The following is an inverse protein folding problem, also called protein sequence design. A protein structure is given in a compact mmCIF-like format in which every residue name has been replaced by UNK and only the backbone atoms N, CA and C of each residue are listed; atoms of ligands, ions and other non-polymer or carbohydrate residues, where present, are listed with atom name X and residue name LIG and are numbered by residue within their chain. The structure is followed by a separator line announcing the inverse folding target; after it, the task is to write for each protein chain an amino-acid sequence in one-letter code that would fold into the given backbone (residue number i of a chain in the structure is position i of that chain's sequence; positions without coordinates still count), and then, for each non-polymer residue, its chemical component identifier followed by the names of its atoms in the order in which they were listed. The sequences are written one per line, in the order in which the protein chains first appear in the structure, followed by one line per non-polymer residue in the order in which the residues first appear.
data_IF_671332941641
#
_entry.id   IF_671332941641
#
_cell.length_a   1.000
_cell.length_b   1.000
_cell.length_c   1.000
_cell.angle_alpha   90.00
_cell.angle_beta   90.00
_cell.angle_gamma   90.00
#
_symmetry.space_group_name_H-M   'P 1'
#
loop_
_entity.id
_entity.type
_entity.pdbx_description
1 polymer ?
#
# COMPACT_ATOMS: atom_id res chain seq x y z
N UNK A 1 -4.21 -0.07 0.49
CA UNK A 1 -4.26 0.81 1.05
C UNK A 1 -3.92 1.97 0.57
N UNK A 2 -2.87 2.70 0.34
CA UNK A 2 -2.32 3.93 -0.28
C UNK A 2 -3.26 4.33 -1.10
N UNK A 3 -3.75 3.78 -2.05
CA UNK A 3 -4.06 4.36 -3.30
C UNK A 3 -6.00 4.47 -2.75
N UNK A 4 -6.59 3.09 -2.42
CA UNK A 4 -7.66 3.09 -1.82
C UNK A 4 -8.25 4.40 -0.54
N UNK A 5 -7.17 4.18 -0.02
CA UNK A 5 -6.93 5.47 0.95
C UNK A 5 -7.69 7.17 -0.22
N UNK A 6 -6.41 6.98 -0.83
CA UNK A 6 -6.71 9.00 -1.44
C UNK A 6 -7.74 8.85 -2.28
N UNK A 7 -8.61 7.23 -2.63
CA UNK A 7 -9.66 7.42 -3.42
C UNK A 7 -10.82 7.75 -2.61
N UNK A 8 -10.91 7.20 -1.48
CA UNK A 8 -11.81 7.41 -0.55
C UNK A 8 -11.52 8.97 -0.24
N UNK A 9 -10.55 9.52 -0.01
CA UNK A 9 -10.46 11.21 0.46
C UNK A 9 -10.96 12.11 -0.75
N UNK A 10 -10.88 11.43 -1.94
CA UNK A 10 -10.91 12.09 -3.05
C UNK A 10 -12.60 12.25 -3.61
N UNK A 11 -13.37 11.03 -3.02
CA UNK A 11 -15.06 10.71 -3.29
C UNK A 11 -15.30 11.65 -2.13
N UNK A 12 -14.50 12.12 -0.87
CA UNK A 12 -15.30 12.73 0.35
C UNK A 12 -15.85 11.63 0.89
N UNK A 13 -15.59 10.66 1.01
CA UNK A 13 -16.22 9.23 1.71
C UNK A 13 -15.93 9.79 3.41
N UNK A 14 -14.41 9.92 3.19
CA UNK A 14 -13.77 10.54 4.87
C UNK A 14 -13.13 12.31 4.99
N UNK A 15 -14.52 12.28 6.07
CA UNK A 15 -14.10 13.54 6.82
C UNK A 15 -12.52 13.94 7.39
N UNK A 16 -12.22 15.09 7.14
CA UNK A 16 -10.96 15.96 7.54
C UNK A 16 -10.41 15.36 8.83
N UNK A 17 -11.54 14.76 10.03
CA UNK A 17 -10.93 15.25 11.38
C UNK A 17 -10.91 13.24 11.22
N UNK A 18 -10.85 12.77 10.38
CA UNK A 18 -10.87 10.93 10.43
C UNK A 18 -9.30 10.64 9.48
N UNK A 19 -8.62 11.66 8.88
CA UNK A 19 -7.94 11.86 7.53
C UNK A 19 -6.77 10.43 8.17
N UNK A 20 -5.98 10.55 9.28
CA UNK A 20 -4.90 9.84 9.92
C UNK A 20 -5.33 8.69 10.69
N UNK A 21 -6.72 8.88 10.84
CA UNK A 21 -7.35 7.34 11.60
C UNK A 21 -7.81 6.30 10.42
N UNK A 22 -8.40 6.88 9.42
CA UNK A 22 -8.68 5.81 7.97
C UNK A 22 -7.30 5.14 7.50
N UNK A 23 -6.04 6.42 7.60
CA UNK A 23 -4.84 5.54 6.81
C UNK A 23 -4.32 4.63 7.88
N UNK A 24 -4.58 4.31 9.41
CA UNK A 24 -3.74 3.36 10.26
C UNK A 24 -5.09 2.69 10.17
N UNK A 25 -6.30 2.36 10.05
CA UNK A 25 -7.38 1.60 9.79
C UNK A 25 -7.09 0.53 8.41
N UNK A 26 -6.86 1.51 7.42
CA UNK A 26 -6.71 0.61 6.20
C UNK A 26 -5.11 0.01 5.87
N UNK A 27 -4.26 0.64 7.05
CA UNK A 27 -2.79 0.08 6.74
C UNK A 27 -3.08 -1.62 7.57
N UNK A 28 -3.76 -1.71 9.14
CA UNK A 28 -3.47 -2.64 9.57
C UNK A 28 -5.03 -3.95 8.57
N UNK A 29 -6.18 -3.10 8.25
CA UNK A 29 -7.28 -4.61 7.79
C UNK A 29 -6.37 -4.62 6.47
N UNK A 30 -5.58 -4.00 5.59
CA UNK A 30 -5.03 -4.34 4.31
C UNK A 30 -3.73 -5.49 3.89
N UNK A 31 -2.96 -5.04 5.31
CA UNK A 31 -1.32 -5.25 5.13
C UNK A 31 -1.13 -6.26 6.70
N UNK A 32 -1.83 -6.05 7.67
CA UNK A 32 -1.47 -6.75 9.40
C UNK A 32 -0.19 -5.61 9.93
N UNK A 33 -0.45 -4.17 9.67
CA UNK A 33 0.37 -3.91 10.67
C UNK A 33 -0.26 -2.52 11.22
N UNK A 34 0.40 -2.25 12.12
CA UNK A 34 -0.31 -1.44 13.37
C UNK A 34 1.04 -0.36 13.47
N UNK A 35 1.08 0.50 14.18
CA UNK A 35 2.16 1.73 14.83
C UNK A 35 2.41 1.50 15.88
N UNK A 36 3.33 1.55 15.94
CA UNK A 36 4.48 1.05 17.38
C UNK A 36 4.40 2.37 18.54
N UNK A 37 3.43 3.77 17.69
CA UNK A 37 3.37 4.44 18.71
C UNK A 37 1.75 5.18 18.49
N UNK A 38 1.73 5.83 19.58
CA UNK A 38 -0.02 5.79 19.48
C UNK A 38 -0.18 7.21 18.75
N UNK A 39 -0.96 7.15 17.62
CA UNK A 39 -1.44 8.21 16.42
C UNK A 39 -2.41 9.16 17.26
N UNK A 40 -2.57 10.12 16.18
CA UNK A 40 -3.74 11.17 16.18
C UNK A 40 -4.03 11.80 15.22
N UNK A 41 -4.92 12.82 15.19
CA UNK A 41 -5.45 13.44 13.92
C UNK A 41 -4.41 15.19 14.16
N UNK A 42 -3.73 14.90 15.00
CA UNK A 42 -2.47 16.11 14.80
C UNK A 42 -1.34 15.38 13.93
N UNK A 43 -1.30 14.39 13.43
CA UNK A 43 -0.56 13.60 12.71
C UNK A 43 -0.71 13.27 11.09
N UNK A 44 -0.23 13.29 9.85
CA UNK A 44 -0.43 12.89 9.17
C UNK A 44 0.25 11.93 8.08
N UNK A 45 0.54 10.66 8.58
CA UNK A 45 1.10 9.49 8.36
C UNK A 45 0.96 9.81 6.75
N UNK A 46 0.31 9.12 6.00
CA UNK A 46 0.14 9.45 4.53
C UNK A 46 0.74 10.49 3.70
N UNK A 47 1.19 11.52 4.54
CA UNK A 47 2.16 13.05 4.27
C UNK A 47 3.68 12.38 3.92
N UNK A 48 4.23 11.38 5.01
CA UNK A 48 5.24 11.18 5.17
C UNK A 48 5.52 10.04 4.04
N UNK A 49 4.56 9.86 3.24
CA UNK A 49 4.90 9.33 1.49
C UNK A 49 5.22 9.98 0.64
N UNK A 50 6.11 9.60 -0.16
CA UNK A 50 6.52 11.18 -1.36
C UNK A 50 5.34 10.72 -2.36
N UNK A 51 4.85 9.85 -2.71
CA UNK A 51 4.05 9.80 -3.87
C UNK A 51 2.84 10.11 -3.57
N UNK A 52 2.33 10.45 -2.09
CA UNK A 52 0.90 11.03 -1.96
C UNK A 52 1.32 12.74 -1.51
N UNK A 53 2.44 13.21 -1.46
CA UNK A 53 2.73 14.98 -1.11
C UNK A 53 2.97 15.02 -2.91
N UNK A 54 3.70 14.75 -3.48
CA UNK A 54 4.21 14.82 -4.42
C UNK A 54 2.65 14.65 -5.56
N UNK A 55 1.49 14.15 -5.58
CA UNK A 55 0.40 13.89 -6.16
C UNK A 55 1.06 13.22 -7.42
N UNK A 56 1.89 12.01 -6.96
CA UNK A 56 2.03 10.71 -7.81
C UNK A 56 1.37 9.51 -7.92
N UNK A 57 0.85 9.04 -8.63
CA UNK A 57 0.36 7.97 -8.99
C UNK A 57 1.02 6.84 -8.47
N UNK A 58 0.19 5.54 -7.63
CA UNK A 58 0.65 4.24 -7.19
C UNK A 58 0.20 3.07 -7.67
N UNK A 59 -1.19 2.88 -8.33
CA UNK A 59 -1.61 1.78 -8.64
C UNK A 59 -0.49 1.24 -9.67
N UNK A 60 0.14 2.16 -10.73
CA UNK A 60 1.26 1.86 -11.02
C UNK A 60 2.19 1.11 -11.23
N UNK A 61 2.60 0.99 -9.85
CA UNK A 61 3.61 0.02 -9.16
C UNK A 61 2.62 -1.56 -8.65
N UNK A 62 1.03 -1.49 -8.60
CA UNK A 62 0.41 -2.54 -8.45
C UNK A 62 0.25 -3.21 -9.90
N UNK A 63 0.37 -2.75 -10.99
CA UNK A 63 -0.56 -2.67 -12.21
C UNK A 63 0.64 -3.47 -12.68
N UNK A 64 1.92 -2.51 -13.01
CA UNK A 64 3.01 -3.09 -13.18
C UNK A 64 3.42 -4.27 -12.72
N UNK A 65 3.14 -4.76 -11.90
CA UNK A 65 3.49 -6.13 -10.78
C UNK A 65 2.72 -7.26 -11.29
N UNK A 66 1.67 -7.04 -11.86
CA UNK A 66 0.69 -8.04 -12.56
C UNK A 66 1.13 -8.72 -13.65
N UNK A 67 1.54 -7.42 -14.75
CA UNK A 67 1.80 -6.91 -16.48
C UNK A 67 3.23 -7.86 -16.11
N UNK A 68 4.30 -7.71 -15.25
CA UNK A 68 5.26 -7.63 -15.13
C UNK A 68 5.38 -9.36 -15.31
N UNK A 69 4.63 -10.62 -14.66
CA UNK A 69 4.67 -11.54 -14.65
C UNK A 69 3.46 -12.61 -15.41
N UNK A 70 2.46 -11.86 -16.02
CA UNK A 70 1.67 -11.77 -16.91
C UNK A 70 2.60 -11.67 -18.58
N UNK A 71 3.44 -10.74 -18.51
CA UNK A 71 4.56 -11.02 -19.73
C UNK A 71 5.79 -12.00 -19.63
N UNK A 72 5.86 -11.90 -18.16
CA UNK A 72 7.20 -13.10 -18.26
C UNK A 72 6.74 -14.34 -18.66
N UNK A 73 5.93 -14.47 -17.68
CA UNK A 73 5.11 -16.39 -18.29
C UNK A 73 5.13 -16.48 -19.98
N UNK A 74 4.08 -15.64 -20.66
CA UNK A 74 4.00 -15.47 -22.15
C UNK A 74 5.27 -15.49 -22.83
N UNK A 75 6.32 -14.70 -22.34
CA UNK A 75 7.65 -14.65 -23.11
C UNK A 75 8.17 -15.90 -22.89
N UNK A 76 8.43 -16.57 -21.84
CA UNK A 76 9.00 -18.21 -21.03
C UNK A 76 7.99 -19.06 -21.68
N UNK A 77 6.77 -19.02 -22.72
CA UNK A 77 6.17 -19.65 -23.63
C UNK A 77 6.66 -19.84 -24.93
N UNK A 78 6.87 -18.88 -25.17
CA UNK A 78 7.27 -18.32 -26.60
C UNK A 78 9.09 -19.23 -26.53
N UNK A 79 9.89 -19.16 -25.59
CA UNK A 79 10.99 -19.72 -25.01
C UNK A 79 10.71 -21.21 -25.36
N UNK A 80 9.47 -22.09 -25.16
CA UNK A 80 9.66 -23.23 -25.03
C UNK A 80 9.49 -23.62 -23.39
N UNK A 81 9.50 -22.74 -22.58
CA UNK A 81 9.15 -23.12 -20.62
C UNK A 81 7.63 -22.95 -20.39
N UNK A 82 7.34 -23.94 -20.73
CA UNK A 82 5.86 -24.01 -20.06
C UNK A 82 5.38 -24.59 -18.76
N UNK A 83 6.23 -24.78 -17.68
CA UNK A 83 6.51 -24.89 -16.51
C UNK A 83 7.99 -24.61 -15.72
N UNK A 84 7.71 -24.05 -14.30
CA UNK A 84 8.75 -23.61 -13.25
C UNK A 84 9.10 -22.45 -13.72
N UNK A 85 8.36 -21.90 -14.73
CA UNK A 85 9.17 -20.41 -15.25
C UNK A 85 9.43 -19.32 -14.65
N UNK A 86 9.55 -19.93 -13.23
CA UNK A 86 10.32 -18.97 -12.21
C UNK A 86 12.25 -19.46 -12.34
N UNK A 87 12.55 -20.36 -13.13
CA UNK A 87 13.69 -20.72 -13.69
C UNK A 87 14.32 -20.28 -15.45
N UNK A 88 13.09 -19.69 -16.17
CA UNK A 88 13.17 -19.43 -17.68
C UNK A 88 14.26 -18.18 -17.29
N UNK A 89 14.67 -18.51 -18.48
CA UNK A 89 15.70 -17.00 -18.77
C UNK A 89 14.88 -16.85 -20.62
N UNK A 90 14.55 -15.94 -20.90
CA UNK A 90 14.53 -15.31 -22.56
C UNK A 90 15.86 -14.46 -23.23
N UNK A 91 17.14 -14.84 -22.43
CA UNK A 91 18.26 -14.39 -22.67
C UNK A 91 17.98 -15.61 -24.63
N UNK A 92 19.03 -15.18 -25.24
CA UNK A 92 18.83 -15.39 -26.79
C UNK A 92 18.15 -15.76 -27.65
N UNK A 93 16.54 -15.54 -27.33
CA UNK A 93 15.47 -16.05 -27.43
C UNK A 93 14.77 -15.68 -28.90
N UNK A 94 15.19 -15.78 -29.90
CA UNK A 94 14.39 -14.69 -31.20
C UNK A 94 13.06 -14.40 -30.85
N UNK A 95 12.28 -15.49 -30.22
CA UNK A 95 10.51 -16.25 -30.19
C UNK A 95 9.97 -14.70 -29.57
N UNK A 96 10.90 -15.02 -28.29
CA UNK A 96 10.60 -14.21 -27.27
C UNK A 96 10.47 -12.62 -27.26
N UNK A 97 11.94 -12.55 -28.37
CA UNK A 97 12.22 -11.07 -28.32
C UNK A 97 11.54 -10.42 -29.15
N UNK A 98 10.78 -11.46 -30.53
CA UNK A 98 10.17 -10.74 -31.44
C UNK A 98 8.37 -10.57 -30.75
N UNK A 99 8.43 -11.33 -29.86
CA UNK A 99 6.97 -11.02 -28.68
C UNK A 99 7.18 -9.43 -28.29
N UNK A 100 8.18 -9.85 -27.64
CA UNK A 100 8.73 -8.31 -26.80
C UNK A 100 8.53 -6.95 -27.46
N UNK A 101 9.30 -6.85 -28.48
CA UNK A 101 9.49 -5.46 -29.56
C UNK A 101 8.36 -5.34 -30.56
N UNK A 102 7.12 -6.74 -30.49
CA UNK A 102 5.89 -5.52 -31.21
C UNK A 102 5.35 -5.16 -30.37
N UNK A 103 5.19 -5.58 -28.84
CA UNK A 103 4.23 -4.59 -27.83
C UNK A 103 5.23 -3.54 -27.62
N UNK A 104 6.85 -3.17 -27.68
CA UNK A 104 7.27 -1.80 -27.55
C UNK A 104 6.85 -0.69 -28.47
N UNK A 105 7.19 -1.68 -29.97
CA UNK A 105 6.75 -0.59 -30.96
C UNK A 105 5.48 -0.12 -30.83
N UNK A 106 4.75 -0.52 -30.46
CA UNK A 106 3.46 -0.16 -30.74
C UNK A 106 3.01 1.09 -29.36
N UNK A 107 4.00 1.52 -28.42
CA UNK A 107 3.90 2.34 -27.64
C UNK A 107 2.54 2.90 -26.81
N UNK A 108 1.78 4.18 -27.37
CA UNK A 108 0.73 4.39 -27.04
C UNK A 108 -0.38 4.41 -28.07
N UNK A 109 0.09 3.81 -29.80
CA UNK A 109 -1.03 3.87 -30.72
C UNK A 109 -2.02 2.75 -30.22
N UNK A 110 -1.90 1.82 -29.69
CA UNK A 110 -2.99 0.98 -29.62
C UNK A 110 -3.93 0.67 -27.96
N UNK A 111 -4.69 0.55 -27.78
CA UNK A 111 -5.46 0.56 -26.78
C UNK A 111 -4.77 -0.83 -25.80
N UNK A 112 -4.55 -0.49 -24.24
CA UNK A 112 -3.71 -0.96 -23.45
C UNK A 112 -4.62 -2.46 -24.06
N UNK A 113 -5.32 -2.74 -23.35
CA UNK A 113 -5.80 -4.20 -23.89
C UNK A 113 -5.54 -4.71 -25.54
N UNK A 114 -5.50 -4.09 -26.14
CA UNK A 114 -4.96 -4.93 -27.54
C UNK A 114 -3.30 -4.81 -27.22
N UNK A 115 -2.69 -3.98 -27.01
CA UNK A 115 -0.94 -3.57 -26.73
C UNK A 115 -0.91 -5.48 -25.60
N UNK A 116 -2.01 -5.75 -24.51
CA UNK A 116 -1.62 -6.95 -23.87
C UNK A 116 -2.04 -8.19 -24.38
N UNK A 117 -3.17 -7.98 -25.23
CA UNK A 117 -3.51 -9.54 -26.25
C UNK A 117 -2.18 -9.78 -27.03
N UNK A 118 -1.88 -8.69 -28.07
CA UNK A 118 -0.67 -8.99 -28.99
C UNK A 118 0.24 -9.72 -27.96
N UNK A 119 0.86 -9.31 -26.58
CA UNK A 119 1.96 -9.75 -25.81
C UNK A 119 1.30 -11.38 -25.29
N UNK A 120 0.55 -10.73 -24.30
CA UNK A 120 -0.18 -12.17 -23.57
C UNK A 120 -1.60 -13.28 -23.75
N UNK A 121 -2.03 -12.42 -25.06
CA UNK A 121 -2.85 -13.44 -25.49
C UNK A 121 -4.69 -13.42 -25.14
N UNK A 122 -4.41 -12.64 -23.88
CA UNK A 122 -5.40 -11.83 -23.42
C UNK A 122 -5.43 -10.81 -22.92
N UNK A 123 -6.87 -9.85 -23.16
CA UNK A 123 -7.32 -8.44 -22.74
C UNK A 123 -7.64 -8.57 -21.21
N UNK A 124 -7.31 -9.40 -20.58
CA UNK A 124 -7.55 -9.06 -18.81
C UNK A 124 -6.43 -9.18 -18.09
N UNK A 125 -6.27 -8.26 -17.13
CA UNK A 125 -4.52 -8.27 -16.28
C UNK A 125 -4.87 -9.34 -15.30
N UNK A 126 -3.93 -10.39 -14.79
CA UNK A 126 -4.84 -11.44 -14.36
C UNK A 126 -3.46 -11.49 -13.23
N UNK A 127 -3.81 -12.15 -11.86
CA UNK A 127 -2.79 -12.57 -10.93
C UNK A 127 -2.22 -13.62 -10.67
N UNK A 128 -2.79 -14.23 -12.10
CA UNK A 128 -2.62 -16.18 -11.93
C UNK A 128 -1.31 -15.71 -11.84
N UNK A 129 -0.33 -15.22 -13.08
CA UNK A 129 1.26 -15.51 -13.01
C UNK A 129 1.91 -15.12 -12.25
N UNK A 130 1.84 -14.18 -11.50
CA UNK A 130 2.71 -13.71 -10.21
C UNK A 130 2.40 -15.01 -9.70
N UNK A 131 1.06 -15.89 -8.90
CA UNK A 131 0.90 -16.36 -8.10
C UNK A 131 1.33 -18.18 -8.52
N UNK A 132 1.37 -18.62 -9.92
CA UNK A 132 2.16 -19.58 -10.06
C UNK A 132 3.67 -19.69 -10.19
N UNK A 133 4.41 -18.39 -10.59
CA UNK A 133 5.75 -17.85 -10.31
C UNK A 133 6.26 -18.30 -8.64
N UNK A 134 5.33 -17.77 -7.82
CA UNK A 134 5.62 -17.66 -6.37
C UNK A 134 5.03 -19.60 -5.57
N UNK A 135 4.23 -19.90 -6.14
CA UNK A 135 3.94 -21.48 -5.84
C UNK A 135 4.74 -22.42 -5.31
N UNK A 136 5.75 -22.54 -5.56
CA UNK A 136 6.67 -23.76 -4.90
C UNK A 136 7.01 -22.87 -3.65
N UNK A 137 7.08 -21.76 -3.38
CA UNK A 137 7.89 -20.60 -2.21
C UNK A 137 6.79 -20.70 -1.52
N UNK A 138 5.56 -20.94 -2.36
CA UNK A 138 3.77 -20.81 -1.54
C UNK A 138 3.44 -21.83 -0.68
N UNK A 139 4.36 -23.05 -1.17
CA UNK A 139 4.12 -24.64 -0.85
C UNK A 139 5.00 -24.64 0.42
N UNK A 140 6.05 -24.03 0.00
CA UNK A 140 7.44 -24.32 1.24
C UNK A 140 6.82 -23.64 2.37
N UNK A 141 6.37 -22.16 2.39
CA UNK A 141 6.04 -21.33 3.41
C UNK A 141 4.74 -21.90 4.13
N UNK A 142 3.80 -22.32 3.53
CA UNK A 142 2.68 -23.01 4.13
C UNK A 142 3.39 -24.57 4.55
N UNK A 143 3.50 -25.50 4.24
CA UNK A 143 4.58 -26.79 5.24
C UNK A 143 5.15 -25.93 6.38
N UNK A 144 5.95 -24.81 6.52
CA UNK A 144 6.83 -24.92 7.39
C UNK A 144 5.38 -24.05 8.70
N UNK A 145 4.98 -22.54 8.52
CA UNK A 145 4.06 -22.86 9.26
C UNK A 145 3.15 -23.80 9.82
N UNK A 146 3.04 -24.65 9.13
CA UNK A 146 2.02 -26.47 9.76
C UNK A 146 3.06 -26.87 10.91
N UNK A 147 4.53 -27.07 10.92
CA UNK A 147 5.21 -27.57 10.47
C UNK A 147 5.32 -27.27 12.25
N UNK A 148 5.65 -26.08 12.65
CA UNK A 148 5.89 -24.66 13.49
C UNK A 148 4.72 -23.97 14.53
N UNK A 149 3.62 -24.84 14.33
CA UNK A 149 2.34 -24.20 14.87
C UNK A 149 1.75 -23.01 14.55
N UNK A 150 2.14 -21.92 13.19
CA UNK A 150 1.97 -20.77 12.93
C UNK A 150 0.28 -20.27 12.29
N UNK A 151 0.05 -19.50 13.36
CA UNK A 151 -1.41 -19.16 12.98
C UNK A 151 -1.14 -18.31 11.98
N UNK A 152 -1.63 -18.23 10.65
CA UNK A 152 -1.76 -17.61 9.25
C UNK A 152 -2.79 -16.40 9.81
N UNK A 153 -2.29 -15.07 9.19
CA UNK A 153 -3.40 -13.89 9.38
C UNK A 153 -2.45 -12.76 10.71
N UNK A 154 -3.14 -11.74 10.98
CA UNK A 154 -3.39 -11.08 11.83
C UNK A 154 -4.49 -11.00 12.50
N UNK A 155 -4.76 -11.08 14.00
CA UNK A 155 -5.74 -11.04 14.77
C UNK A 155 -6.97 -9.84 14.64
N UNK A 156 -7.84 -10.21 15.22
CA UNK A 156 -8.69 -9.09 15.03
C UNK A 156 -8.37 -7.57 15.72
N UNK A 157 -7.62 -7.70 16.66
CA UNK A 157 -6.74 -6.32 17.65
C UNK A 157 -6.14 -5.60 16.38
N UNK A 158 -6.58 -5.64 15.60
CA UNK A 158 -5.44 -4.74 14.72
C UNK A 158 -6.67 -2.94 14.00
N UNK A 159 -5.92 -2.65 14.00
CA UNK A 159 -4.96 -1.94 15.16
C UNK A 159 -5.38 -1.94 16.76
N UNK A 160 -4.77 -2.13 17.67
CA UNK A 160 -5.20 -2.69 18.67
C UNK A 160 -5.89 -1.69 19.62
N UNK A 161 -6.93 -1.58 20.19
CA UNK A 161 -7.58 -0.56 21.40
C UNK A 161 -7.24 0.70 21.48
N UNK A 162 -6.12 0.66 22.01
CA UNK A 162 -5.19 1.81 22.64
C UNK A 162 -4.28 2.24 21.22
N UNK A 163 -4.38 2.40 19.92
CA UNK A 163 -3.70 2.61 19.09
C UNK A 163 -3.94 4.55 18.50
N UNK A 164 -5.04 4.92 19.20
CA UNK A 164 -5.88 6.22 18.57
C UNK A 164 -5.28 7.09 19.89
N UNK A 165 -5.39 7.74 19.82
CA UNK A 165 -5.31 9.39 20.43
C UNK A 165 -6.50 10.36 20.28
N UNK A 166 -7.80 10.30 20.91
CA UNK A 166 -8.53 10.96 20.79
C UNK A 166 -8.24 12.51 20.65
N UNK A 167 -8.80 13.28 20.19
CA UNK A 167 -8.59 15.28 20.02
C UNK A 167 -9.09 15.31 21.30
N UNK A 168 -10.24 14.48 21.92
CA UNK A 168 -11.19 14.78 23.13
C UNK A 168 -9.80 14.93 24.37
N UNK A 169 -8.74 14.08 24.71
CA UNK A 169 -7.70 13.37 25.66
C UNK A 169 -6.83 14.88 25.58
N UNK A 170 -6.55 15.60 24.07
CA UNK A 170 -5.73 16.71 24.37
C UNK A 170 -6.79 17.93 24.55
N UNK A 171 -7.44 18.45 24.82
CA UNK A 171 -8.71 18.90 25.28
C UNK A 171 -8.85 18.87 26.87
N UNK A 172 -8.00 18.01 27.90
CA UNK A 172 -8.89 18.04 29.37
C UNK A 172 -7.65 18.82 29.73
N UNK A 173 -7.41 20.21 29.14
CA UNK A 173 -6.77 21.15 30.59
C UNK A 173 -8.44 21.83 31.36
N UNK A 174 -8.68 21.20 32.54
CA UNK A 174 -9.84 22.27 33.20
C UNK A 174 -9.75 23.74 32.97
N UNK A 175 -11.43 24.48 32.70
CA UNK A 175 -11.22 25.51 33.32
C UNK A 175 -10.03 26.22 34.52
N UNK A 176 -10.13 25.42 35.38
CA UNK A 176 -9.02 25.80 36.55
C UNK A 176 -7.50 25.83 36.41
N UNK A 177 -7.32 24.79 35.33
CA UNK A 177 -5.82 25.21 34.35
C UNK A 177 -5.81 26.22 33.90
N UNK A 178 -6.50 26.53 33.18
CA UNK A 178 -6.61 27.71 32.24
C UNK A 178 -6.53 29.06 32.74
N UNK A 179 -7.09 29.23 34.03
CA UNK A 179 -7.71 30.33 34.70
C UNK A 179 -6.33 30.25 35.27
N UNK A 180 -5.60 29.71 36.05
CA UNK A 180 -4.45 29.12 36.97
C UNK A 180 -3.46 30.38 36.10
N UNK A 181 -2.94 29.66 34.94
CA UNK A 181 -2.34 30.21 33.92
C UNK A 181 -2.21 31.69 33.55
N UNK A 182 -3.72 31.80 33.66
CA UNK A 182 -3.85 33.70 33.35
C UNK A 182 -3.95 34.42 34.71
N UNK A 183 -4.32 33.86 35.95
CA UNK A 183 -3.72 34.66 37.52
C UNK A 183 -2.11 34.85 37.62
N UNK A 184 -1.56 33.47 37.21
CA UNK A 184 -0.56 33.73 37.32
C UNK A 184 0.73 34.89 36.37
N UNK A 185 -0.04 34.86 35.04
CA UNK A 185 0.72 36.45 34.33
C UNK A 185 0.16 37.28 34.68
N UNK A 186 -1.13 37.50 34.98
CA UNK A 186 -1.49 38.55 35.49
C UNK A 186 -0.49 39.19 37.29
N UNK A 187 -0.32 38.04 37.75
CA UNK A 187 0.35 38.40 38.88
C UNK A 187 1.84 38.87 38.84
N UNK A 188 2.23 37.96 37.61
CA UNK A 188 3.99 38.76 37.51
C UNK A 188 4.23 39.53 36.50
N UNK A 189 3.17 40.14 36.00
CA UNK A 189 2.62 41.91 35.13
C UNK A 189 3.20 42.60 36.38
N UNK A 190 2.05 42.51 37.27
CA UNK A 190 2.13 43.25 38.16
C UNK A 190 3.51 43.84 39.92
N UNK A 191 3.82 42.35 39.61
CA UNK A 191 5.03 42.38 40.35
C UNK A 191 6.51 42.86 39.77
N UNK A 192 6.51 42.80 38.03
CA UNK A 192 7.51 43.77 37.37
C UNK A 192 7.31 45.00 37.61
N UNK A 193 6.04 45.89 37.60
CA UNK A 193 5.67 47.12 37.66
C UNK A 193 5.72 47.99 39.08
N UNK A 194 6.36 47.62 40.01
CA UNK A 194 6.65 48.10 41.50
C UNK A 194 8.71 47.67 41.71
#
# INVERSE_FOLDING_TARGET
HRQTYRYKLFKGEVPKNQWNSEWVNQRCQLMGVSSPVLRSEEDFDAGAIYHVVANVEYMRYFLSLLLQFQFHQSLCQAAGVTENFHKCSIYGNSAAGAKLKTLLESGTSLHWEEALFKISGTRQISAKPLLDYFAPLQAYIAAKNKENGVSVGWGNNCPPDDWYKSASQLGSLSACQVFALAAIACFTVRLIRH
#
